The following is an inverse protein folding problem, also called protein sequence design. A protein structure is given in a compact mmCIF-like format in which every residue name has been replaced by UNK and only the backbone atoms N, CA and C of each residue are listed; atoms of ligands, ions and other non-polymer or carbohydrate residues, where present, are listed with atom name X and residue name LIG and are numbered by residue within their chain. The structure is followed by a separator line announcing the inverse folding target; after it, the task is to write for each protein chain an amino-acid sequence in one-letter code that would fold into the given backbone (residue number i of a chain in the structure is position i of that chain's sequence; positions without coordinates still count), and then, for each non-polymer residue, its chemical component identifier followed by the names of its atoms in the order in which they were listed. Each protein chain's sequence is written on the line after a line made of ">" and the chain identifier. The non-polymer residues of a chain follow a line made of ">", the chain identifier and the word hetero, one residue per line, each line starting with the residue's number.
data_IF_854014952417
#
_entry.id   IF_854014952417
#
_cell.length_a   1.000
_cell.length_b   1.000
_cell.length_c   1.000
_cell.angle_alpha   90.00
_cell.angle_beta   90.00
_cell.angle_gamma   90.00
#
_symmetry.space_group_name_H-M   'P 1'
#
loop_
_entity.id
_entity.type
_entity.pdbx_description
1 polymer ?
#
# COMPACT_ATOMS: atom_id res chain seq x y z
N UNK A 1 1.54 9.34 -20.19
CA UNK A 1 0.84 8.25 -19.95
C UNK A 1 -1.02 8.15 -19.91
N UNK A 2 -1.50 7.83 -20.65
CA UNK A 2 -3.17 8.19 -20.61
C UNK A 2 -3.62 7.47 -19.45
N UNK A 3 -4.53 8.02 -18.98
CA UNK A 3 -5.33 7.52 -17.84
C UNK A 3 -5.50 5.71 -17.88
N UNK A 4 -6.56 5.66 -19.24
CA UNK A 4 -6.83 4.30 -19.66
C UNK A 4 -5.33 3.56 -19.70
N UNK A 5 -4.85 3.50 -20.06
CA UNK A 5 -2.98 3.22 -19.66
C UNK A 5 -2.83 2.77 -18.20
N UNK A 6 -3.15 3.47 -17.20
CA UNK A 6 -3.03 3.33 -16.25
C UNK A 6 -3.72 1.91 -15.14
N UNK A 7 -5.39 2.31 -15.98
CA UNK A 7 -6.25 0.82 -15.42
C UNK A 7 -5.55 0.02 -16.49
N UNK A 8 -5.32 -0.13 -17.63
CA UNK A 8 -4.85 -1.62 -17.98
C UNK A 8 -3.66 -2.11 -17.36
N UNK A 9 -2.77 -1.21 -16.81
CA UNK A 9 -1.97 -1.67 -16.07
C UNK A 9 -1.85 -2.14 -14.59
N UNK A 10 -2.77 -1.62 -14.09
CA UNK A 10 -3.74 -1.72 -12.55
C UNK A 10 -4.12 -3.29 -12.96
N UNK A 11 -4.82 -3.16 -13.99
CA UNK A 11 -5.26 -4.76 -14.53
C UNK A 11 -4.18 -5.96 -14.28
N UNK A 12 -2.93 -5.64 -15.83
CA UNK A 12 -1.82 -6.71 -15.55
C UNK A 12 -0.98 -6.49 -14.34
N UNK A 13 -0.87 -5.82 -13.26
CA UNK A 13 -0.50 -6.21 -12.07
C UNK A 13 -1.25 -6.90 -10.98
N UNK A 14 -2.37 -7.00 -11.15
CA UNK A 14 -3.62 -7.68 -10.17
C UNK A 14 -3.37 -9.34 -10.73
N UNK A 15 -3.57 -9.10 -11.80
CA UNK A 15 -3.26 -10.52 -12.82
C UNK A 15 -1.95 -11.31 -12.29
N UNK A 16 -1.03 -10.47 -12.52
CA UNK A 16 0.45 -11.12 -11.30
C UNK A 16 0.69 -10.86 -9.90
N UNK A 17 0.36 -10.63 -9.55
CA UNK A 17 -0.29 -10.77 -8.15
C UNK A 17 -1.54 -12.17 -7.66
N UNK A 18 -1.66 -12.42 -8.66
CA UNK A 18 -2.88 -13.64 -8.41
C UNK A 18 -2.33 -14.61 -8.62
N UNK A 19 -0.89 -14.31 -9.55
CA UNK A 19 -0.70 -15.79 -10.33
C UNK A 19 0.96 -15.98 -9.34
N UNK A 20 1.07 -15.47 -8.08
CA UNK A 20 2.72 -14.96 -7.19
C UNK A 20 2.64 -16.66 -6.98
N UNK A 21 3.55 -17.07 -6.06
CA UNK A 21 3.95 -18.35 -5.18
C UNK A 21 4.02 -17.75 -4.31
N UNK A 22 4.57 -16.43 -3.83
CA UNK A 22 4.63 -15.13 -2.85
C UNK A 22 3.22 -16.07 -1.57
N UNK A 23 3.72 -15.32 -0.29
CA UNK A 23 3.13 -16.01 0.88
C UNK A 23 1.83 -14.87 0.99
N UNK A 24 0.43 -15.31 0.89
CA UNK A 24 -0.81 -14.99 0.96
C UNK A 24 -1.03 -13.62 1.62
N UNK A 25 -0.08 -13.51 2.61
CA UNK A 25 -0.08 -11.97 3.44
C UNK A 25 0.39 -10.89 2.26
N UNK A 26 1.71 -11.40 1.47
CA UNK A 26 2.04 -10.78 0.14
C UNK A 26 1.04 -10.40 -0.53
N UNK A 27 0.74 -11.12 -1.48
CA UNK A 27 -0.55 -10.94 -2.57
C UNK A 27 -1.39 -10.15 -2.08
N UNK A 28 -2.03 -10.32 -0.40
CA UNK A 28 -3.19 -9.34 0.29
C UNK A 28 -2.76 -7.77 0.48
N UNK A 29 -1.41 -7.61 0.81
CA UNK A 29 -1.04 -6.33 1.03
C UNK A 29 -1.05 -5.84 -0.48
N UNK A 30 -0.73 -6.38 -1.19
CA UNK A 30 -0.36 -5.63 -2.75
C UNK A 30 -1.78 -5.63 -3.46
N UNK A 31 -2.91 -6.37 -2.86
CA UNK A 31 -4.23 -6.52 -3.66
C UNK A 31 -4.92 -4.91 -2.70
N UNK A 32 -4.52 -4.78 -1.58
CA UNK A 32 -5.00 -3.16 -0.80
C UNK A 32 -4.21 -2.19 -1.03
N UNK A 33 -3.19 -2.16 -1.60
CA UNK A 33 -2.35 -1.35 -2.31
C UNK A 33 -2.99 -1.16 -3.66
N UNK A 34 -3.38 -1.94 -4.53
CA UNK A 34 -4.29 -1.86 -5.81
C UNK A 34 -5.50 -1.27 -5.44
N UNK A 35 -6.41 -2.03 -4.97
CA UNK A 35 -7.68 -0.86 -4.64
C UNK A 35 -7.86 0.49 -4.02
N UNK A 36 -5.99 0.72 -3.24
CA UNK A 36 -6.28 1.95 -2.74
C UNK A 36 -5.88 3.43 -4.24
N UNK A 37 -4.37 2.17 -5.16
CA UNK A 37 -4.13 3.24 -6.22
C UNK A 37 -5.77 3.30 -6.98
N UNK A 38 -6.52 2.33 -7.32
CA UNK A 38 -7.82 2.61 -7.96
C UNK A 38 -8.53 3.77 -7.37
N UNK A 39 -8.70 3.35 -6.09
CA UNK A 39 -9.57 4.88 -5.23
C UNK A 39 -9.10 5.92 -6.13
N UNK A 40 -7.45 6.29 -5.79
CA UNK A 40 -6.91 7.25 -6.17
C UNK A 40 -7.42 7.78 -7.77
N UNK A 41 -7.70 6.62 -8.55
CA UNK A 41 -7.81 6.89 -10.38
C UNK A 41 -9.07 7.11 -9.93
N UNK A 42 -10.59 6.96 -9.10
CA UNK A 42 -11.82 7.52 -8.93
C UNK A 42 -12.00 8.82 -8.67
N UNK A 43 -10.81 8.99 -7.87
CA UNK A 43 -11.02 10.48 -6.67
C UNK A 43 -10.62 11.47 -8.06
N UNK A 44 -9.32 10.88 -8.94
CA UNK A 44 -9.37 12.21 -10.03
C UNK A 44 -10.26 12.03 -11.29
N UNK A 45 -10.47 11.26 -11.50
CA UNK A 45 -11.74 10.85 -12.43
C UNK A 45 -12.95 12.21 -12.40
N UNK A 46 -13.45 11.64 -10.73
CA UNK A 46 -14.73 12.58 -9.87
C UNK A 46 -13.52 14.30 -10.08
N UNK A 47 -13.01 14.37 -9.82
CA UNK A 47 -12.61 15.96 -9.33
C UNK A 47 -12.21 16.53 -10.76
N UNK A 48 -11.72 15.87 -11.95
CA UNK A 48 -11.40 16.60 -12.92
C UNK A 48 -13.13 16.45 -13.70
N UNK A 49 -14.14 15.60 -13.60
CA UNK A 49 -15.15 15.75 -14.10
C UNK A 49 -16.48 17.39 -13.66
N UNK A 50 -16.00 17.29 -11.81
CA UNK A 50 -16.30 18.36 -11.42
C UNK A 50 -15.40 19.61 -11.71
N UNK A 51 -14.02 19.84 -11.98
CA UNK A 51 -13.95 20.71 -12.96
C UNK A 51 -14.22 21.42 -14.31
N UNK A 52 -14.24 20.66 -15.02
CA UNK A 52 -15.11 20.67 -16.24
C UNK A 52 -16.17 21.46 -16.06
N UNK A 53 -17.35 20.90 -15.31
CA UNK A 53 -18.54 21.23 -15.27
C UNK A 53 -18.33 22.52 -14.67
N UNK A 54 -17.43 23.00 -13.61
CA UNK A 54 -17.62 24.51 -13.39
C UNK A 54 -16.95 25.66 -14.27
N UNK A 55 -16.11 24.84 -15.18
CA UNK A 55 -15.14 25.31 -16.20
C UNK A 55 -16.62 26.00 -17.14
N UNK A 56 -17.31 24.83 -17.89
CA UNK A 56 -18.20 24.78 -18.44
C UNK A 56 -19.38 25.75 -18.44
N UNK A 57 -20.00 25.96 -16.96
CA UNK A 57 -21.03 26.46 -16.58
C UNK A 57 -20.39 28.18 -16.24
N UNK A 58 -19.16 28.26 -15.93
CA UNK A 58 -18.48 29.83 -15.81
C UNK A 58 -18.55 30.82 -17.55
N UNK A 59 -18.62 29.99 -18.07
CA UNK A 59 -18.86 30.88 -19.50
C UNK A 59 -20.44 31.26 -19.40
N UNK A 60 -21.62 30.39 -19.34
CA UNK A 60 -22.49 31.72 -19.26
C UNK A 60 -22.50 32.34 -18.49
N UNK A 61 -22.06 32.33 -17.16
CA UNK A 61 -22.30 33.70 -16.48
C UNK A 61 -21.06 34.97 -16.65
N UNK A 62 -19.89 34.67 -17.56
CA UNK A 62 -18.93 35.18 -17.86
C UNK A 62 -20.00 36.39 -19.25
N UNK A 63 -21.11 35.70 -19.84
CA UNK A 63 -21.88 36.33 -21.24
C UNK A 63 -23.07 37.01 -20.49
N UNK A 64 -23.48 36.64 -19.73
CA UNK A 64 -24.49 37.26 -18.32
C UNK A 64 -23.69 38.94 -18.24
N UNK A 65 -22.70 38.40 -17.61
CA UNK A 65 -21.50 40.00 -17.05
C UNK A 65 -21.55 40.68 -18.35
N UNK A 66 -21.85 40.42 -19.70
CA UNK A 66 -20.90 41.04 -20.52
C UNK A 66 -19.37 40.67 -20.36
N UNK A 67 -18.68 39.59 -19.78
CA UNK A 67 -17.03 39.85 -20.05
C UNK A 67 -16.71 38.55 -21.23
N UNK A 68 -17.61 37.79 -21.93
CA UNK A 68 -17.88 37.02 -23.00
C UNK A 68 -18.64 37.61 -23.45
N UNK A 69 -18.44 37.39 -24.91
CA UNK A 69 -19.23 37.40 -26.10
C UNK A 69 -19.75 35.69 -26.25
N UNK A 70 -21.11 35.44 -26.41
CA UNK A 70 -21.24 34.31 -26.96
C UNK A 70 -20.59 33.75 -28.16
N UNK A 71 -20.52 34.26 -29.78
CA UNK A 71 -19.33 34.54 -30.63
C UNK A 71 -18.43 34.03 -30.39
N UNK A 72 -17.49 34.73 -29.56
CA UNK A 72 -15.86 34.32 -28.87
C UNK A 72 -15.95 33.30 -28.07
N UNK A 73 -16.88 33.02 -27.43
CA UNK A 73 -16.96 31.07 -26.35
C UNK A 73 -17.31 30.55 -27.55
N UNK A 74 -18.10 30.18 -28.53
CA UNK A 74 -18.57 29.43 -29.45
C UNK A 74 -16.95 29.72 -30.59
N UNK A 75 -16.20 30.73 -30.56
CA UNK A 75 -15.10 30.36 -31.43
C UNK A 75 -13.98 29.87 -30.71
N UNK A 76 -13.79 29.74 -29.79
CA UNK A 76 -13.15 28.97 -28.79
C UNK A 76 -13.38 27.71 -28.67
N UNK A 77 -13.99 27.43 -28.68
CA UNK A 77 -15.30 25.75 -28.76
C UNK A 77 -14.64 25.28 -29.57
N UNK A 78 -14.75 25.89 -31.33
CA UNK A 78 -14.75 25.28 -32.25
C UNK A 78 -13.47 25.72 -32.58
N UNK A 79 -12.35 26.32 -32.30
CA UNK A 79 -10.96 26.09 -32.10
C UNK A 79 -10.67 24.63 -32.00
N UNK A 80 -10.00 24.00 -33.26
CA UNK A 80 -9.57 22.65 -32.69
C UNK A 80 -7.82 22.87 -32.17
N UNK A 81 -8.20 22.61 -31.26
CA UNK A 81 -6.93 22.37 -30.25
C UNK A 81 -6.07 20.66 -30.64
N UNK A 82 -5.15 20.98 -30.67
CA UNK A 82 -4.78 19.56 -30.93
C UNK A 82 -3.44 19.35 -29.53
N UNK A 83 -3.18 17.86 -29.33
CA UNK A 83 -2.44 17.51 -28.61
C UNK A 83 -0.98 16.65 -28.75
N UNK A 84 0.04 16.58 -28.47
CA UNK A 84 1.28 15.77 -28.89
C UNK A 84 1.38 14.89 -28.25
N UNK A 85 1.26 13.74 -28.36
CA UNK A 85 1.36 12.04 -27.53
C UNK A 85 2.20 11.80 -26.97
N UNK A 86 3.29 10.95 -26.64
CA UNK A 86 4.21 10.26 -25.78
C UNK A 86 4.99 9.94 -27.23
N UNK A 87 4.42 9.35 -28.61
CA UNK A 87 5.05 9.26 -29.35
C UNK A 87 5.36 9.98 -30.54
N UNK A 88 5.04 11.70 -30.16
CA UNK A 88 5.08 12.68 -31.52
C UNK A 88 3.49 12.38 -32.88
N UNK A 89 2.43 11.53 -32.36
CA UNK A 89 1.30 11.62 -33.33
C UNK A 89 0.53 13.44 -32.47
N UNK A 90 0.07 14.03 -33.39
CA UNK A 90 -1.00 15.28 -33.31
C UNK A 90 -2.36 14.84 -33.19
N UNK A 91 -3.02 14.18 -32.17
CA UNK A 91 -4.39 13.84 -31.78
C UNK A 91 -5.15 15.20 -31.81
N UNK A 92 -6.14 15.00 -32.50
CA UNK A 92 -7.55 16.28 -32.30
C UNK A 92 -7.92 15.74 -30.95
N UNK A 93 -7.80 17.40 -29.97
CA UNK A 93 -8.37 17.46 -28.50
C UNK A 93 -9.30 17.49 -28.85
N UNK A 94 -10.51 16.66 -27.62
CA UNK A 94 -11.91 16.35 -27.47
C UNK A 94 -11.91 17.85 -26.61
N UNK A 95 -12.60 18.54 -27.19
CA UNK A 95 -13.42 20.02 -26.61
C UNK A 95 -14.97 20.25 -26.58
N UNK A 96 -15.51 18.80 -26.89
CA UNK A 96 -17.44 18.94 -26.53
C UNK A 96 -17.88 18.21 -25.32
N UNK A 97 -18.34 19.26 -24.35
CA UNK A 97 -18.35 18.52 -22.89
C UNK A 97 -19.36 17.41 -22.92
N UNK A 98 -19.96 16.90 -23.90
CA UNK A 98 -20.52 15.92 -23.88
C UNK A 98 -20.10 14.82 -23.97
N UNK A 99 -19.25 14.70 -24.64
CA UNK A 99 -18.23 13.43 -25.17
C UNK A 99 -17.17 13.28 -23.92
N UNK A 100 -16.55 14.74 -23.26
CA UNK A 100 -15.77 14.34 -22.01
C UNK A 100 -16.37 13.71 -20.78
N UNK A 101 -17.42 13.68 -20.57
CA UNK A 101 -18.71 13.27 -19.81
C UNK A 101 -19.07 11.94 -20.07
N UNK A 102 -19.04 11.79 -21.06
CA UNK A 102 -19.56 10.34 -21.17
C UNK A 102 -17.89 9.55 -21.17
N UNK A 103 -17.01 10.04 -22.02
CA UNK A 103 -15.89 9.19 -21.52
C UNK A 103 -15.38 8.98 -20.37
N UNK A 104 -15.72 10.27 -19.65
CA UNK A 104 -15.23 10.02 -17.40
C UNK A 104 -16.61 8.87 -17.14
N UNK A 105 -17.39 8.81 -17.79
CA UNK A 105 -18.62 8.34 -17.12
C UNK A 105 -17.98 6.12 -17.50
N UNK A 106 -17.94 6.31 -18.95
CA UNK A 106 -17.36 4.88 -19.15
C UNK A 106 -15.90 4.53 -18.21
N UNK A 107 -15.18 5.13 -17.93
CA UNK A 107 -13.62 4.86 -17.70
C UNK A 107 -14.61 4.92 -15.58
N UNK A 108 -15.17 5.69 -15.18
CA UNK A 108 -15.24 5.21 -14.23
C UNK A 108 -16.46 4.29 -13.70
N UNK A 109 -16.96 3.65 -14.72
CA UNK A 109 -17.68 2.27 -15.52
C UNK A 109 -16.64 1.16 -14.72
N UNK A 110 -16.18 1.44 -15.90
CA UNK A 110 -14.87 0.35 -15.56
C UNK A 110 -13.65 0.51 -14.52
N UNK A 111 -13.74 1.36 -13.76
CA UNK A 111 -13.03 1.38 -12.36
C UNK A 111 -13.88 0.97 -11.45
N UNK A 112 -15.37 0.87 -11.61
CA UNK A 112 -15.83 0.08 -10.55
C UNK A 112 -15.97 -1.74 -11.39
N UNK A 113 -15.92 -1.80 -12.30
CA UNK A 113 -15.84 -3.09 -12.72
C UNK A 113 -14.42 -4.09 -12.32
N UNK A 114 -13.33 -2.76 -12.40
CA UNK A 114 -12.04 -3.19 -11.71
C UNK A 114 -11.98 -3.71 -10.20
N UNK A 115 -12.51 -2.87 -9.52
CA UNK A 115 -13.11 -2.98 -7.73
C UNK A 115 -13.69 -4.32 -7.54
N UNK A 116 -14.68 -4.49 -8.24
CA UNK A 116 -15.41 -5.92 -7.89
C UNK A 116 -14.30 -6.77 -8.58
N UNK A 117 -13.53 -6.96 -9.81
CA UNK A 117 -12.19 -8.26 -9.58
C UNK A 117 -11.45 -8.17 -8.75
N UNK A 118 -10.81 -6.87 -8.40
CA UNK A 118 -10.18 -6.80 -6.61
C UNK A 118 -10.72 -7.53 -5.79
N UNK A 119 -12.13 -7.22 -5.16
CA UNK A 119 -12.77 -8.38 -4.43
C UNK A 119 -13.13 -9.48 -4.73
N UNK A 120 -13.50 -10.02 -5.91
CA UNK A 120 -13.33 -11.25 -5.93
C UNK A 120 -12.23 -12.44 -5.91
N UNK A 121 -10.99 -11.53 -6.46
CA UNK A 121 -9.42 -11.88 -6.41
C UNK A 121 -9.81 -11.90 -4.84
N UNK A 122 -9.60 -10.82 -3.65
CA UNK A 122 -9.44 -10.69 -2.39
C UNK A 122 -10.12 -11.68 -1.92
N UNK A 123 -11.26 -12.29 -1.85
CA UNK A 123 -11.89 -13.29 -1.58
C UNK A 123 -11.40 -14.97 -1.82
N UNK A 124 -10.85 -14.80 -3.53
CA UNK A 124 -10.33 -16.12 -3.39
C UNK A 124 -9.17 -16.15 -2.77
N UNK A 125 -8.24 -15.28 -2.48
CA UNK A 125 -6.88 -15.37 -1.54
C UNK A 125 -7.37 -15.78 -0.18
N UNK A 126 -7.93 -15.20 0.48
CA UNK A 126 -8.51 -15.63 2.08
C UNK A 126 -9.03 -17.07 1.85
N UNK A 127 -9.76 -17.53 1.16
CA UNK A 127 -10.08 -19.22 0.84
C UNK A 127 -9.02 -19.47 0.67
N UNK A 128 -7.88 -19.66 0.01
CA UNK A 128 -6.73 -20.63 -0.24
C UNK A 128 -6.13 -20.33 0.97
N UNK A 129 -6.10 -19.79 1.82
CA UNK A 129 -5.05 -18.85 2.75
C UNK A 129 -5.73 -19.68 4.14
N UNK A 130 -7.11 -20.09 4.28
CA UNK A 130 -7.88 -20.88 4.85
C UNK A 130 -7.54 -22.06 4.55
N UNK A 131 -7.29 -22.34 3.69
CA UNK A 131 -7.63 -23.72 2.84
C UNK A 131 -5.95 -24.69 2.93
N UNK A 132 -5.25 -23.94 3.05
CA UNK A 132 -3.89 -24.39 3.40
C UNK A 132 -3.54 -24.14 4.79
N UNK A 133 -3.91 -23.40 5.36
CA UNK A 133 -3.63 -23.64 6.74
C UNK A 133 -4.44 -24.89 7.50
N UNK A 134 -5.63 -25.54 7.04
CA UNK A 134 -6.08 -26.61 7.50
C UNK A 134 -5.52 -27.72 7.13
N UNK A 135 -4.76 -27.78 5.80
CA UNK A 135 -3.95 -28.38 5.38
C UNK A 135 -2.35 -28.74 6.23
N UNK A 136 -2.01 -28.08 6.73
CA UNK A 136 -0.87 -27.76 7.70
C UNK A 136 -1.39 -28.17 9.06
N UNK A 137 -2.46 -28.18 9.44
CA UNK A 137 -3.04 -28.62 10.80
C UNK A 137 -3.61 -29.89 10.30
N UNK A 138 -3.75 -30.80 9.42
CA UNK A 138 -4.45 -31.88 8.70
C UNK A 138 -2.64 -32.83 8.57
N UNK A 139 -1.64 -31.96 8.30
CA UNK A 139 -0.42 -32.81 8.47
C UNK A 139 0.55 -32.65 9.47
N UNK A 140 0.12 -32.03 10.35
CA UNK A 140 0.69 -31.82 11.62
C UNK A 140 0.03 -32.83 12.26
N UNK A 141 -1.55 -32.69 12.79
CA UNK A 141 -2.03 -33.82 13.32
C UNK A 141 -1.44 -35.72 12.82
N UNK A 142 -1.43 -35.25 11.67
CA UNK A 142 -1.12 -36.64 11.09
C UNK A 142 0.43 -37.30 11.68
N UNK A 143 1.11 -36.31 11.77
CA UNK A 143 2.53 -36.03 12.04
C UNK A 143 2.87 -36.61 13.56
N UNK A 144 2.16 -35.68 14.67
CA UNK A 144 1.61 -36.15 15.85
C UNK A 144 1.15 -37.54 16.21
N UNK A 145 0.09 -37.74 15.48
CA UNK A 145 -0.05 -39.33 15.59
C UNK A 145 0.94 -40.46 15.49
N UNK A 146 1.19 -40.09 14.26
CA UNK A 146 2.74 -41.20 14.26
C UNK A 146 3.76 -41.48 15.00
N UNK A 147 4.17 -40.21 15.87
CA UNK A 147 5.14 -40.02 16.68
C UNK A 147 4.57 -40.41 18.02
N UNK A 148 3.37 -40.32 18.30
CA UNK A 148 2.62 -41.14 19.31
C UNK A 148 2.86 -42.56 19.63
N UNK A 149 2.11 -43.14 17.98
CA UNK A 149 2.19 -44.48 18.03
C UNK A 149 3.49 -44.91 18.37
N UNK A 150 4.48 -44.53 17.77
CA UNK A 150 5.62 -44.83 18.07
C UNK A 150 6.34 -44.64 19.18
N UNK A 151 6.18 -43.97 20.05
CA UNK A 151 6.14 -43.80 21.49
C UNK A 151 5.48 -44.89 22.33
N UNK A 152 4.19 -45.25 21.63
CA UNK A 152 3.11 -46.27 22.33
C UNK A 152 3.86 -47.25 21.99
N UNK A 153 4.55 -47.68 20.84
CA UNK A 153 5.12 -48.89 20.52
C UNK A 153 6.69 -49.10 21.40
N UNK A 154 7.47 -47.76 21.44
CA UNK A 154 8.62 -48.09 22.40
C UNK A 154 8.48 -48.04 23.68
N UNK A 155 7.42 -47.74 24.42
CA UNK A 155 6.55 -47.89 25.49
C UNK A 155 6.10 -49.60 25.93
N UNK A 156 5.55 -50.13 24.85
CA UNK A 156 5.69 -51.63 25.17
C UNK A 156 6.35 -52.51 24.91
N UNK A 157 7.55 -51.76 24.05
CA UNK A 157 8.67 -52.60 24.10
C UNK A 157 9.45 -52.59 25.64
N UNK A 158 9.73 -51.72 26.07
CA UNK A 158 10.10 -51.69 27.35
C UNK A 158 9.14 -51.95 28.27
N UNK A 159 8.22 -52.43 28.45
CA UNK A 159 7.31 -52.99 29.82
C UNK A 159 7.28 -54.37 29.12
N UNK A 160 7.67 -55.06 27.94
CA UNK A 160 8.09 -55.94 27.74
C UNK A 160 9.49 -56.75 27.70
N UNK A 161 10.15 -55.61 27.94
CA UNK A 161 11.76 -56.65 28.69
C UNK A 161 11.68 -56.51 30.01
N UNK A 162 12.11 -58.08 30.16
CA UNK A 162 12.14 -58.60 31.45
C UNK A 162 12.77 -58.29 32.58
N UNK A 163 12.75 -57.28 33.29
CA UNK A 163 13.01 -56.27 34.15
C UNK A 163 14.21 -57.51 35.24
N UNK A 164 15.74 -57.48 34.79
CA UNK A 164 16.33 -58.62 35.23
C UNK A 164 16.17 -58.08 36.95
N UNK A 165 15.59 -58.81 37.73
CA UNK A 165 15.51 -58.64 39.01
C UNK A 165 16.57 -58.31 39.76
N UNK A 166 17.66 -57.51 39.65
CA UNK A 166 18.76 -56.75 40.78
C UNK A 166 18.19 -56.08 41.97
N UNK A 167 18.52 -57.25 43.04
CA UNK A 167 17.64 -57.42 43.78
C UNK A 167 18.46 -55.97 45.13
N UNK A 168 17.74 -55.25 45.90
CA UNK A 168 18.08 -54.84 46.59
C UNK A 168 16.57 -54.75 47.36
N UNK A 169 17.36 -54.15 48.32
CA UNK A 169 15.65 -54.57 49.83
C UNK A 169 14.77 -53.48 50.54
N UNK A 170 13.69 -53.59 50.45
CA UNK A 170 12.95 -54.10 51.63
C UNK A 170 12.38 -52.58 51.98
N UNK A 171 10.80 -51.98 51.76
CA UNK A 171 9.61 -51.89 52.58
C UNK A 171 9.83 -50.78 52.91
N UNK A 172 8.11 -49.80 53.21
CA UNK A 172 6.60 -50.44 52.82
C UNK A 172 5.96 -49.26 52.13
N UNK A 173 5.08 -50.19 52.10
CA UNK A 173 3.11 -49.39 51.50
C UNK A 173 3.10 -48.16 52.41
N UNK A 174 2.03 -47.67 52.44
CA UNK A 174 0.59 -47.59 51.42
C UNK A 174 0.27 -46.06 50.83
N UNK A 175 -0.56 -45.63 50.33
CA UNK A 175 -2.09 -46.25 50.50
C UNK A 175 -3.15 -45.75 49.26
N UNK A 176 -4.44 -46.38 49.24
CA UNK A 176 -5.28 -46.12 48.12
C UNK A 176 -5.62 -44.61 47.96
N UNK A 177 -6.38 -44.31 47.12
CA UNK A 177 -8.21 -43.71 45.81
C UNK A 177 -7.88 -43.42 44.76
N UNK A 178 -8.51 -43.81 44.15
CA UNK A 178 -9.61 -44.01 43.52
C UNK A 178 -10.82 -43.07 43.14
N UNK A 179 -11.15 -42.63 42.11
CA UNK A 179 -12.26 -42.41 41.67
C UNK A 179 -12.26 -41.75 39.88
N UNK A 180 -13.13 -42.81 39.38
CA UNK A 180 -13.14 -42.90 37.72
C UNK A 180 -15.11 -42.09 37.46
N UNK A 181 -15.62 -41.51 36.43
CA UNK A 181 -16.37 -40.96 36.07
C UNK A 181 -16.28 -40.66 34.13
N UNK A 182 -17.37 -40.76 33.53
CA UNK A 182 -17.65 -41.13 31.79
C UNK A 182 -18.15 -40.03 31.44
N UNK A 183 -18.33 -39.56 30.25
CA UNK A 183 -19.38 -39.44 29.00
C UNK A 183 -19.61 -38.00 29.00
N UNK A 184 -19.12 -37.78 27.63
CA UNK A 184 -20.29 -36.94 26.28
C UNK A 184 -21.58 -38.14 26.48
N UNK A 185 -22.75 -37.40 25.16
CA UNK A 185 -22.64 -36.25 24.41
C UNK A 185 -23.75 -35.17 24.52
N UNK A 186 -23.52 -34.35 23.28
CA UNK A 186 -24.03 -32.89 22.52
C UNK A 186 -23.89 -33.38 21.17
N UNK A 187 -24.86 -32.35 20.72
CA UNK A 187 -26.62 -32.55 20.51
C UNK A 187 -27.26 -32.49 19.29
N UNK A 188 -28.53 -32.69 19.74
CA UNK A 188 -29.79 -33.44 18.35
C UNK A 188 -30.14 -31.56 18.13
N UNK A 189 -29.76 -31.02 17.39
CA UNK A 189 -30.24 -29.82 16.37
C UNK A 189 -31.82 -30.35 15.61
N UNK A 190 -33.13 -30.14 15.46
CA UNK A 190 -33.87 -30.15 14.44
C UNK A 190 -34.08 -29.32 14.09
N UNK A 191 -35.19 -29.46 12.49
CA UNK A 191 -35.09 -28.35 11.79
C UNK A 191 -36.60 -27.15 12.38
N UNK A 192 -36.25 -26.33 12.13
CA UNK A 192 -37.13 -25.17 11.72
C UNK A 192 -37.01 -24.34 10.74
N UNK A 193 -37.26 -24.72 9.23
CA UNK A 193 -37.20 -23.80 8.34
C UNK A 193 -38.42 -23.06 7.97
N UNK A 194 -38.67 -22.42 9.07
CA UNK A 194 -39.95 -21.83 8.54
C UNK A 194 -39.93 -20.99 7.76
N UNK A 195 -41.13 -20.27 6.77
CA UNK A 195 -41.10 -19.49 6.14
C UNK A 195 -41.06 -17.66 6.20
N UNK A 196 -40.02 -17.26 6.51
CA UNK A 196 -39.91 -15.96 6.15
C UNK A 196 -40.63 -15.29 5.39
N UNK A 197 -41.65 -14.39 5.28
CA UNK A 197 -42.73 -14.35 4.56
C UNK A 197 -41.96 -12.85 4.21
N UNK A 198 -40.85 -12.63 3.50
CA UNK A 198 -40.50 -11.02 3.43
C UNK A 198 -41.67 -9.89 2.27
N UNK A 199 -42.70 -9.34 3.77
CA UNK A 199 -43.20 -8.43 3.08
C UNK A 199 -42.28 -7.06 3.14
N UNK A 200 -41.86 -6.79 1.87
CA UNK A 200 -41.29 -5.28 1.44
C UNK A 200 -42.26 -3.98 1.93
N UNK A 201 -40.84 -3.19 3.07
CA UNK A 201 -41.83 -2.22 4.02
C UNK A 201 -41.70 -1.33 2.72
N UNK A 202 -42.68 -0.08 2.97
CA UNK A 202 -42.92 0.78 2.27
C UNK A 202 -41.77 1.97 2.57
N UNK A 203 -41.73 2.57 1.30
CA UNK A 203 -40.51 3.46 1.03
C UNK A 203 -40.98 5.12 2.38
N UNK A 204 -39.82 5.71 2.79
CA UNK A 204 -40.55 6.52 3.53
C UNK A 204 -40.20 6.10 4.84
N UNK A 205 -39.84 4.98 5.13
CA UNK A 205 -39.94 4.24 6.79
C UNK A 205 -38.45 4.38 7.50
N UNK A 206 -38.91 4.45 8.99
CA UNK A 206 -37.62 4.76 9.85
C UNK A 206 -36.54 4.17 9.67
N UNK A 207 -36.20 2.72 8.62
CA UNK A 207 -35.38 2.02 8.21
C UNK A 207 -34.09 2.98 7.43
N UNK A 208 -34.77 3.99 6.43
CA UNK A 208 -34.14 4.94 5.47
C UNK A 208 -32.85 5.94 6.18
N UNK A 209 -33.72 6.39 7.48
CA UNK A 209 -33.22 7.58 7.64
C UNK A 209 -32.06 6.76 8.99
N UNK A 210 -32.05 5.35 9.32
CA UNK A 210 -30.71 5.12 10.17
C UNK A 210 -29.85 4.76 8.89
N UNK A 211 -29.95 3.85 7.39
CA UNK A 211 -28.92 4.07 6.38
C UNK A 211 -28.46 4.84 6.32
N UNK A 212 -29.15 6.10 5.89
CA UNK A 212 -28.36 7.66 6.04
C UNK A 212 -27.43 8.08 6.57
N UNK A 213 -28.05 7.52 8.33
CA UNK A 213 -27.27 7.94 9.26
C UNK A 213 -26.04 7.41 9.25
N UNK A 214 -26.00 6.02 8.92
CA UNK A 214 -24.77 4.93 8.93
C UNK A 214 -23.98 5.39 7.92
N UNK A 215 -24.25 5.45 6.70
CA UNK A 215 -23.60 6.16 5.68
C UNK A 215 -22.64 7.22 5.60
N UNK A 216 -23.33 8.17 6.42
CA UNK A 216 -22.57 9.88 7.02
C UNK A 216 -22.03 8.93 7.66
N UNK A 217 -21.72 8.13 8.70
CA UNK A 217 -20.63 8.01 9.78
C UNK A 217 -19.96 7.39 9.24
N UNK A 218 -20.12 6.54 8.29
CA UNK A 218 -19.17 5.79 6.92
C UNK A 218 -18.26 6.76 6.40
N UNK A 219 -18.47 7.82 5.63
CA UNK A 219 -17.85 9.14 5.47
C UNK A 219 -17.39 10.06 6.31
N UNK A 220 -17.58 10.12 6.94
CA UNK A 220 -16.87 10.82 8.07
C UNK A 220 -15.64 10.03 8.69
N UNK A 221 -15.67 8.89 8.83
CA UNK A 221 -14.47 7.78 9.86
C UNK A 221 -13.68 7.57 8.29
N UNK A 222 -14.08 7.70 6.85
CA UNK A 222 -13.07 7.49 6.00
C UNK A 222 -12.49 9.02 5.86
N UNK A 223 -12.82 9.60 5.86
CA UNK A 223 -12.76 10.81 5.94
C UNK A 223 -11.08 11.16 7.16
N UNK A 224 -11.93 11.02 8.24
CA UNK A 224 -11.07 11.02 9.35
C UNK A 224 -9.46 9.92 9.01
N UNK A 225 -9.70 8.74 8.70
CA UNK A 225 -9.28 8.05 8.32
C UNK A 225 -7.77 8.64 7.02
N UNK A 226 -8.45 9.49 5.59
CA UNK A 226 -7.93 9.56 4.97
C UNK A 226 -6.67 11.14 5.70
N UNK A 227 -7.13 12.15 6.17
CA UNK A 227 -6.73 13.15 6.78
C UNK A 227 -5.49 11.98 7.47
N UNK A 228 -5.66 12.01 8.81
CA UNK A 228 -4.47 10.93 9.13
C UNK A 228 -3.86 10.05 8.68
N UNK A 229 -3.98 9.96 6.97
CA UNK A 229 -2.80 9.16 5.83
C UNK A 229 -2.18 10.07 5.87
N UNK A 230 -2.71 11.34 5.40
CA UNK A 230 -2.42 13.12 4.80
C UNK A 230 -1.36 13.29 6.04
N UNK A 231 -1.56 13.45 7.47
CA UNK A 231 -0.98 13.86 8.66
C UNK A 231 0.65 12.72 8.45
N UNK A 232 0.25 11.52 8.53
CA UNK A 232 1.25 10.60 8.31
C UNK A 232 2.05 10.62 7.27
N UNK A 233 1.98 11.38 5.90
CA UNK A 233 2.25 11.61 4.71
C UNK A 233 3.38 12.90 4.78
N UNK A 234 2.41 14.08 5.19
CA UNK A 234 3.56 15.34 5.78
C UNK A 234 4.31 15.26 6.39
N UNK A 235 4.48 13.96 7.93
CA UNK A 235 5.36 13.98 8.58
C UNK A 235 6.39 13.49 7.83
N UNK A 236 6.06 12.37 6.52
CA UNK A 236 7.65 11.56 6.36
C UNK A 236 7.73 12.81 4.91
N UNK A 237 7.17 14.05 4.93
CA UNK A 237 7.43 15.14 3.86
C UNK A 237 8.38 16.07 4.08
N UNK A 238 8.56 16.24 5.58
CA UNK A 238 9.23 16.50 6.45
C UNK A 238 10.34 17.97 5.91
N UNK A 239 10.90 17.54 4.90
CA UNK A 239 12.36 18.54 4.07
C UNK A 239 11.26 18.98 3.16
N UNK A 240 12.32 20.16 3.12
CA UNK A 240 11.75 21.18 1.71
C UNK A 240 12.80 20.57 0.76
N UNK A 241 11.85 20.64 -0.37
CA UNK A 241 13.01 20.33 -1.75
C UNK A 241 13.92 21.38 -2.19
N UNK A 242 14.97 20.02 -2.61
CA UNK A 242 16.05 20.82 -2.49
C UNK A 242 16.27 22.16 -3.37
N UNK A 243 16.46 23.02 -3.09
CA UNK A 243 17.20 24.30 -4.23
C UNK A 243 18.35 24.35 -4.29
N UNK A 244 18.24 23.90 -5.53
CA UNK A 244 19.43 23.48 -6.38
C UNK A 244 20.00 25.38 -7.35
N UNK A 245 20.27 25.97 -5.59
CA UNK A 245 21.55 27.16 -6.19
C UNK A 245 22.53 26.93 -6.23
N UNK A 246 23.27 27.60 -7.82
CA UNK A 246 24.77 28.03 -7.68
C UNK A 246 25.01 28.86 -7.01
N UNK A 247 26.37 28.60 -6.61
CA UNK A 247 27.25 29.55 -5.89
C UNK A 247 27.61 29.01 -4.49
N UNK A 248 28.44 29.08 -3.75
CA UNK A 248 28.70 28.71 -2.42
C UNK A 248 28.59 29.92 -1.72
N UNK A 249 28.10 30.01 -0.07
CA UNK A 249 27.73 31.14 0.65
C UNK A 249 29.00 31.46 1.01
N UNK A 250 30.26 31.39 0.70
CA UNK A 250 31.51 31.58 2.01
C UNK A 250 33.30 31.27 0.58
N UNK A 251 33.57 32.42 0.48
CA UNK A 251 34.53 32.43 -0.59
C UNK A 251 35.67 31.85 -0.08
N UNK A 252 35.82 30.84 1.23
CA UNK A 252 36.97 30.17 1.71
C UNK A 252 36.31 28.78 1.51
N UNK A 253 35.43 28.65 0.69
CA UNK A 253 34.76 27.48 0.76
C UNK A 253 35.22 27.32 -0.72
N UNK A 254 35.44 28.10 -1.77
CA UNK A 254 35.58 28.39 -2.94
C UNK A 254 36.49 26.80 -3.54
N UNK A 255 37.15 26.33 -3.18
CA UNK A 255 38.44 25.61 -3.11
C UNK A 255 37.78 23.54 -2.88
N UNK A 256 36.55 24.12 -2.60
CA UNK A 256 36.04 23.03 -2.37
C UNK A 256 34.84 21.78 -3.62
N UNK A 257 35.71 20.57 -3.35
CA UNK A 257 35.09 19.61 -4.62
C UNK A 257 33.82 18.82 -4.39
N UNK A 258 32.96 19.43 -5.44
CA UNK A 258 31.39 18.33 -5.72
C UNK A 258 31.96 16.91 -5.40
N UNK A 259 31.96 15.98 -4.43
CA UNK A 259 31.32 14.45 -4.54
C UNK A 259 31.52 13.70 -5.69
N UNK A 260 30.14 14.07 -6.49
CA UNK A 260 29.27 13.80 -7.14
C UNK A 260 30.28 14.07 -8.68
N UNK A 261 30.54 15.63 -9.24
CA UNK A 261 31.14 15.74 -10.03
C UNK A 261 32.21 16.21 -10.43
N UNK A 262 33.14 16.18 -9.30
CA UNK A 262 34.42 16.94 -8.99
C UNK A 262 34.30 18.59 -9.62
N UNK A 263 32.99 18.90 -9.66
CA UNK A 263 33.26 20.68 -10.14
C UNK A 263 33.52 21.36 -8.70
N UNK A 264 34.88 22.06 -8.49
CA UNK A 264 35.33 22.62 -7.74
C UNK A 264 34.52 24.46 -7.44
N UNK A 265 34.21 24.52 -6.24
CA UNK A 265 33.65 26.40 -5.83
C UNK A 265 32.22 26.61 -6.66
N UNK A 266 31.88 25.45 -7.61
CA UNK A 266 30.34 26.17 -8.02
C UNK A 266 28.77 25.69 -7.10
N UNK A 267 29.12 24.78 -6.28
CA UNK A 267 28.34 24.13 -5.54
C UNK A 267 28.47 23.27 -4.57
N UNK A 268 27.67 23.39 -3.40
CA UNK A 268 27.66 22.27 -2.04
C UNK A 268 27.55 20.88 -2.76
N UNK A 269 27.82 19.73 -2.53
CA UNK A 269 27.81 18.31 -2.91
C UNK A 269 26.17 18.20 -2.47
N UNK A 270 25.47 18.27 -1.96
CA UNK A 270 23.85 17.95 -1.48
C UNK A 270 23.11 19.11 -2.52
N UNK A 271 23.61 20.18 -3.28
CA UNK A 271 23.03 20.85 -4.10
C UNK A 271 23.56 20.78 -5.98
N UNK A 272 24.25 19.14 -5.99
CA UNK A 272 25.00 18.74 -7.04
C UNK A 272 23.65 18.75 -8.20
N UNK A 273 23.40 19.49 -9.56
CA UNK A 273 22.38 19.78 -10.54
C UNK A 273 23.18 18.83 -11.26
N UNK A 274 24.52 17.45 -11.40
CA UNK A 274 24.40 16.60 -12.38
C UNK A 274 23.79 15.47 -11.84
N UNK A 275 24.05 15.04 -10.53
CA UNK A 275 23.39 14.17 -9.88
C UNK A 275 22.28 14.70 -9.29
N UNK A 276 20.94 15.11 -9.22
CA UNK A 276 19.81 15.49 -8.52
C UNK A 276 18.94 14.30 -7.41
N UNK A 277 19.14 13.55 -7.63
CA UNK A 277 18.09 12.17 -7.25
C UNK A 277 19.22 11.46 -5.91
N UNK A 278 18.58 10.99 -4.80
CA UNK A 278 19.37 10.60 -4.23
C UNK A 278 19.48 9.31 -3.80
N UNK A 279 19.09 8.46 -4.89
CA UNK A 279 19.45 7.05 -4.63
C UNK A 279 20.51 6.92 -5.77
N UNK A 280 20.41 7.53 -6.78
CA UNK A 280 22.06 7.85 -7.74
C UNK A 280 23.04 8.09 -7.49
N UNK A 281 23.12 9.30 -6.05
CA UNK A 281 24.14 9.51 -5.32
C UNK A 281 24.74 8.79 -4.78
N UNK A 282 23.38 7.14 -3.66
CA UNK A 282 24.02 6.87 -2.85
C UNK A 282 24.77 5.53 -3.32
N UNK A 283 24.25 5.29 -5.09
CA UNK A 283 24.82 4.39 -5.40
C UNK A 283 26.32 4.99 -5.98
N UNK A 284 26.22 6.00 -6.49
CA UNK A 284 27.83 6.82 -6.91
C UNK A 284 28.87 6.53 -5.59
N UNK A 285 28.06 6.84 -4.17
CA UNK A 285 28.82 6.61 -3.37
C UNK A 285 29.67 5.24 -2.89
N UNK A 286 28.77 4.35 -3.21
CA UNK A 286 28.81 3.00 -3.03
C UNK A 286 30.07 2.12 -3.74
N UNK A 287 29.80 2.72 -5.39
CA UNK A 287 30.52 2.29 -6.36
C UNK A 287 32.31 3.21 -5.80
N UNK A 288 32.36 4.36 -5.54
CA UNK A 288 33.69 5.07 -4.58
C UNK A 288 34.12 4.36 -3.57
N UNK A 289 33.02 3.83 -3.35
CA UNK A 289 33.38 2.89 -1.93
C UNK A 289 33.70 4.08 -0.50
N UNK A 290 32.94 5.17 -0.84
CA UNK A 290 32.75 6.34 -0.03
C UNK A 290 31.77 6.07 1.09
N UNK A 291 31.96 6.40 2.59
CA UNK A 291 30.90 6.25 3.62
C UNK A 291 30.00 7.24 3.56
N UNK A 292 28.47 6.62 3.45
CA UNK A 292 27.36 7.95 3.45
C UNK A 292 27.19 8.85 4.46
N UNK A 293 27.71 8.70 5.47
CA UNK A 293 27.95 9.69 6.64
C UNK A 293 28.82 10.72 6.66
N UNK A 294 29.96 10.65 5.94
CA UNK A 294 31.23 11.50 5.93
C UNK A 294 32.11 12.02 4.63
N UNK A 295 31.63 11.33 3.49
CA UNK A 295 31.87 11.41 2.04
C UNK A 295 32.96 11.02 1.62
N UNK A 296 34.11 10.28 2.86
CA UNK A 296 35.26 10.28 2.78
C UNK A 296 35.22 8.48 2.07
N UNK A 297 36.50 8.49 1.15
CA UNK A 297 36.98 7.34 0.94
C UNK A 297 37.27 6.68 2.04
N UNK A 298 37.54 5.21 2.27
CA UNK A 298 38.42 5.00 3.41
C UNK A 298 37.80 4.41 5.07
N UNK A 299 37.07 5.06 4.95
CA UNK A 299 36.14 5.57 6.78
C UNK A 299 35.18 4.48 6.62
N UNK A 300 36.06 3.67 7.91
CA UNK A 300 35.23 2.22 8.24
C UNK A 300 33.85 2.42 8.55
N UNK A 301 33.41 3.51 8.69
CA UNK A 301 32.26 3.29 9.45
C UNK A 301 31.78 3.47 10.70
N UNK A 302 33.13 3.46 11.65
CA UNK A 302 32.19 3.30 13.40
C UNK A 302 31.25 4.28 13.51
N UNK A 303 30.88 4.33 14.59
CA UNK A 303 29.90 5.26 15.10
C UNK A 303 30.79 6.45 15.70
N UNK A 304 31.53 6.25 16.37
CA UNK A 304 32.71 7.18 16.81
C UNK A 304 32.88 8.48 16.11
N UNK A 305 33.24 8.56 14.49
CA UNK A 305 33.08 9.93 14.27
C UNK A 305 32.05 10.96 14.58
N UNK A 306 32.88 12.31 14.45
CA UNK A 306 31.83 13.43 15.07
C UNK A 306 30.56 13.68 13.77
N UNK A 307 31.20 13.13 12.69
CA UNK A 307 30.14 13.47 11.76
C UNK A 307 28.60 12.85 11.68
N UNK A 308 28.88 11.91 12.85
CA UNK A 308 27.37 11.15 13.54
C UNK A 308 26.68 11.24 13.84
N UNK A 309 26.80 12.33 14.46
CA UNK A 309 25.92 13.13 15.59
C UNK A 309 25.30 14.57 14.70
N UNK A 310 25.78 15.03 14.04
CA UNK A 310 25.61 15.98 12.54
C UNK A 310 24.13 15.73 12.36
N UNK A 311 23.08 16.96 12.21
CA UNK A 311 21.93 16.44 12.03
C UNK A 311 22.14 17.29 10.92
N UNK A 312 21.21 15.86 9.53
CA UNK A 312 20.80 16.37 8.05
C UNK A 312 20.66 17.71 8.29
N UNK A 313 21.09 18.93 7.02
CA UNK A 313 20.55 19.97 6.94
C UNK A 313 18.90 20.42 6.48
N UNK A 314 18.16 19.25 5.72
CA UNK A 314 17.14 18.89 5.39
C UNK A 314 16.07 18.55 6.35
N UNK A 315 16.27 17.07 6.90
CA UNK A 315 15.51 16.48 7.95
C UNK A 315 15.37 16.60 9.42
N UNK A 316 16.95 17.58 9.67
CA UNK A 316 17.35 17.49 10.93
C UNK A 316 17.83 16.20 11.90
N UNK A 317 17.34 15.10 10.79
CA UNK A 317 17.80 13.94 11.75
C UNK A 317 19.14 13.42 11.69
N UNK A 318 19.32 12.68 12.38
CA UNK A 318 20.92 12.27 11.86
C UNK A 318 21.31 10.99 11.10
N UNK A 319 22.73 10.57 11.72
CA UNK A 319 22.28 9.08 10.58
C UNK A 319 22.90 9.01 9.18
N UNK A 320 22.96 10.20 8.35
CA UNK A 320 23.15 10.34 7.33
C UNK A 320 24.08 12.13 6.87
N UNK A 321 24.71 12.06 6.00
CA UNK A 321 24.78 13.23 5.17
C UNK A 321 23.76 13.75 4.37
N UNK A 322 23.66 15.76 4.41
CA UNK A 322 22.77 16.10 3.88
C UNK A 322 22.44 15.65 2.39
N UNK A 323 23.79 15.59 1.76
CA UNK A 323 23.72 14.87 0.20
C UNK A 323 23.18 13.83 -0.16
N UNK A 324 22.71 12.85 0.91
CA UNK A 324 22.11 11.30 0.70
C UNK A 324 20.89 11.41 1.60
N UNK A 325 20.21 12.14 2.00
CA UNK A 325 18.65 12.48 2.54
C UNK A 325 18.03 12.00 1.40
N UNK A 326 16.88 11.42 1.63
CA UNK A 326 16.16 10.67 0.62
C UNK A 326 15.10 11.62 0.60
N UNK A 327 14.59 12.69 1.60
CA UNK A 327 13.59 13.60 1.09
C UNK A 327 14.08 14.69 0.21
N UNK A 328 13.77 14.80 -0.71
CA UNK A 328 14.74 16.11 -1.32
C UNK A 328 14.61 15.75 -2.96
#
# INVERSE_FOLDING_TARGET
>A
MSLCSTLSHLRSQAQRNANCSDRWGECRRDIELLEAKTENCELRFLSLRQHLRVLHASAPILIALGKLSNAAWNTMLDQRLYYEDAQGSTEPKITRLETVENIVADQLASIKDFYAELRILQTTILRNELQEGKLDEEVVLTSLNAVKNSVDELTKRMDSYPMRRSSEPAIPQPTQSAMEHQRRPEPAKQDQAERIKTKFPEPGSRYEKSVLKFLQGLMEARKQVNENRVKDLLKKLQCRPRGFKQGLDRDKEAHMGCVFCGARGIHYSDSCPILPDSTRRRFKLQEERRCLLCLEVGCEGKQSYPKSRTSCYHCKLTGHHSAVCEAG
#
